data_IF_653856076853
#
_entry.id   IF_653856076853
#
_cell.length_a   1.000
_cell.length_b   1.000
_cell.length_c   1.000
_cell.angle_alpha   90.00
_cell.angle_beta   90.00
_cell.angle_gamma   90.00
#
_symmetry.space_group_name_H-M   'P 1'
#
loop_
_entity.id
_entity.type
_entity.pdbx_description
1 polymer ?
#
# COMPACT_ATOMS: atom_id res chain seq x y z
N UNK A 1 -22.02 11.64 2.87
CA UNK A 1 -20.92 10.88 2.19
C UNK A 1 -20.30 10.08 3.55
N UNK A 2 -20.15 9.55 3.91
CA UNK A 2 -19.22 8.31 4.67
C UNK A 2 -18.16 8.28 3.85
N UNK A 3 -17.14 8.81 4.25
CA UNK A 3 -15.67 8.76 3.60
C UNK A 3 -15.34 7.37 3.32
N UNK A 4 -15.43 6.65 1.97
CA UNK A 4 -15.41 5.26 2.20
C UNK A 4 -13.65 5.05 2.23
N UNK A 5 -13.24 4.61 3.27
CA UNK A 5 -11.81 3.88 3.75
C UNK A 5 -11.63 2.46 3.40
N UNK A 6 -10.77 2.07 3.07
CA UNK A 6 -9.94 0.80 2.83
C UNK A 6 -9.02 0.33 4.29
N UNK A 7 -8.90 -1.11 4.05
CA UNK A 7 -8.25 -1.40 5.37
C UNK A 7 -7.91 -2.79 5.09
N UNK A 8 -6.20 -3.14 4.76
CA UNK A 8 -5.91 -4.18 4.80
C UNK A 8 -4.41 -4.69 5.92
N UNK A 9 -4.63 -5.71 6.34
CA UNK A 9 -3.98 -6.83 7.69
C UNK A 9 -3.33 -7.67 7.06
N UNK A 10 -1.53 -7.54 6.86
CA UNK A 10 -1.20 -8.45 6.48
C UNK A 10 -0.42 -9.59 7.70
N UNK A 11 -0.19 -10.83 8.23
CA UNK A 11 0.33 -11.13 8.88
C UNK A 11 1.73 -12.49 8.27
N UNK A 12 2.63 -12.23 8.69
CA UNK A 12 3.67 -13.15 8.16
C UNK A 12 3.03 -14.65 8.29
N UNK A 13 3.83 -15.74 7.37
CA UNK A 13 3.40 -16.98 8.17
C UNK A 13 3.70 -17.96 9.24
N UNK A 14 4.31 -17.29 9.87
CA UNK A 14 4.70 -17.48 11.43
C UNK A 14 3.25 -17.57 12.06
N UNK A 15 2.48 -16.24 12.04
CA UNK A 15 1.58 -15.23 12.91
C UNK A 15 2.39 -14.66 14.05
N UNK A 16 3.46 -13.96 13.69
CA UNK A 16 4.29 -13.55 14.54
C UNK A 16 4.79 -11.55 14.29
N UNK A 17 4.15 -11.70 13.15
CA UNK A 17 4.27 -10.07 12.43
C UNK A 17 3.15 -9.58 11.81
N UNK A 18 3.08 -8.51 12.49
CA UNK A 18 1.65 -8.28 11.53
C UNK A 18 1.63 -6.68 11.29
N UNK A 19 1.39 -6.26 9.69
CA UNK A 19 0.97 -4.91 9.39
C UNK A 19 -0.34 -4.71 8.61
N UNK A 20 -0.89 -3.67 9.47
CA UNK A 20 -2.07 -3.16 9.15
C UNK A 20 -2.02 -1.83 8.41
N UNK A 21 -2.73 -1.47 7.18
CA UNK A 21 -2.70 -0.64 6.34
C UNK A 21 -4.00 -0.11 6.58
N UNK A 22 -4.39 1.66 6.44
CA UNK A 22 -5.52 2.11 6.76
C UNK A 22 -5.21 3.60 5.67
N UNK A 23 -6.55 2.97 4.71
CA UNK A 23 -6.15 4.20 3.93
C UNK A 23 -7.70 5.14 4.08
N UNK A 24 -7.72 6.06 4.05
CA UNK A 24 -9.22 7.39 4.69
C UNK A 24 -9.52 7.38 2.64
N UNK A 25 -9.09 6.52 1.93
CA UNK A 25 -9.86 6.88 0.33
C UNK A 25 -9.77 5.68 0.01
N UNK A 26 -10.43 5.10 -0.85
CA UNK A 26 -10.56 4.25 -1.59
C UNK A 26 -9.75 4.76 -3.08
N UNK A 27 -8.67 4.74 -3.59
CA UNK A 27 -7.83 5.42 -4.91
C UNK A 27 -8.04 4.44 -6.07
N UNK A 28 -7.99 3.20 -5.77
CA UNK A 28 -8.16 2.19 -7.08
C UNK A 28 -9.01 2.14 -8.35
N UNK A 29 -10.70 2.76 -7.33
CA UNK A 29 -11.88 2.72 -7.96
C UNK A 29 -12.09 3.86 -9.61
N UNK A 30 -11.01 5.23 -8.97
CA UNK A 30 -11.42 6.33 -10.19
C UNK A 30 -10.18 6.69 -10.58
N UNK A 31 -8.99 6.67 -9.83
CA UNK A 31 -7.71 7.20 -10.24
C UNK A 31 -6.90 5.86 -10.40
N UNK A 32 -6.47 5.25 -11.73
CA UNK A 32 -5.48 4.31 -11.33
C UNK A 32 -4.38 4.50 -10.94
N UNK A 33 -3.76 5.82 -11.54
CA UNK A 33 -2.65 5.99 -10.90
C UNK A 33 -2.37 6.25 -9.42
N UNK A 34 -3.45 6.47 -8.72
CA UNK A 34 -3.43 6.85 -7.57
C UNK A 34 -3.28 5.55 -6.83
N UNK A 35 -4.36 4.64 -7.54
CA UNK A 35 -4.59 3.19 -7.14
C UNK A 35 -3.12 2.55 -7.25
N UNK A 36 -2.27 2.95 -8.25
CA UNK A 36 -0.90 2.30 -8.38
C UNK A 36 -0.31 3.30 -7.20
N UNK A 37 0.02 3.86 -6.95
CA UNK A 37 0.92 4.51 -5.87
C UNK A 37 0.08 4.24 -4.36
N UNK A 38 -0.46 3.84 -3.86
CA UNK A 38 -1.37 2.81 -3.16
C UNK A 38 -0.62 1.47 -2.82
N UNK A 39 -0.88 0.71 -4.04
CA UNK A 39 -0.19 -0.20 -3.99
C UNK A 39 1.66 -0.53 -3.60
N UNK A 40 1.74 0.48 -4.42
CA UNK A 40 3.09 0.37 -4.35
C UNK A 40 3.53 0.86 -2.71
N UNK A 41 2.74 1.55 -1.57
CA UNK A 41 3.47 1.50 -0.59
C UNK A 41 2.84 0.49 0.24
N UNK A 42 1.80 -0.03 0.22
CA UNK A 42 1.53 -1.28 0.74
C UNK A 42 2.21 -2.46 0.51
N UNK A 43 2.59 -2.25 -0.80
CA UNK A 43 3.47 -3.68 -0.93
C UNK A 43 5.35 -3.21 -0.12
N UNK A 44 5.48 -1.54 0.26
CA UNK A 44 6.93 -1.78 0.96
C UNK A 44 6.70 -1.89 2.28
N UNK A 45 5.39 -1.45 2.64
CA UNK A 45 5.00 -1.79 4.08
C UNK A 45 5.43 -3.10 4.18
N UNK A 46 4.62 -4.29 3.92
CA UNK A 46 4.86 -5.86 3.24
C UNK A 46 6.07 -6.51 3.50
N UNK A 47 6.70 -5.74 2.84
CA UNK A 47 8.43 -5.96 2.54
C UNK A 47 9.44 -5.60 3.92
N UNK A 48 8.68 -4.44 4.14
CA UNK A 48 9.79 -3.30 5.62
C UNK A 48 9.22 -4.65 6.54
N UNK A 49 8.01 -4.97 6.57
CA UNK A 49 7.86 -6.02 7.63
C UNK A 49 8.14 -7.52 7.49
N UNK A 50 8.67 -7.80 6.88
CA UNK A 50 9.31 -9.40 6.49
C UNK A 50 10.62 -9.19 6.30
N UNK A 51 11.17 -7.91 6.51
CA UNK A 51 12.69 -7.37 6.15
C UNK A 51 13.24 -7.90 5.16
N UNK A 52 12.40 -7.29 4.20
CA UNK A 52 12.67 -7.79 2.90
C UNK A 52 13.36 -6.40 2.11
N UNK A 53 14.29 -6.09 0.91
CA UNK A 53 14.83 -5.06 0.44
C UNK A 53 13.61 -4.41 -0.01
N UNK A 54 13.33 -3.07 0.09
CA UNK A 54 11.94 -2.47 0.28
C UNK A 54 12.18 -2.47 -2.05
N UNK A 55 11.52 -2.81 -2.41
CA UNK A 55 11.24 -2.33 -3.92
C UNK A 55 11.05 -0.44 -4.11
N UNK A 56 12.43 0.24 -4.22
CA UNK A 56 12.68 1.34 -5.04
C UNK A 56 11.65 1.26 -6.16
N UNK A 57 10.06 1.46 -6.13
CA UNK A 57 9.18 1.57 -7.20
C UNK A 57 9.77 3.67 -7.81
N UNK A 58 10.19 3.46 -8.75
CA UNK A 58 10.68 4.81 -9.65
C UNK A 58 9.44 5.53 -9.03
N UNK A 59 9.56 6.67 -8.74
CA UNK A 59 8.36 7.59 -8.50
C UNK A 59 7.56 7.54 -10.21
N UNK A 60 6.83 7.54 -10.30
CA UNK A 60 6.03 7.71 -11.63
C UNK A 60 6.27 9.52 -11.95
N UNK A 61 7.67 9.45 -13.09
CA UNK A 61 8.01 10.83 -13.21
C UNK A 61 7.17 11.74 -13.65
N UNK A 62 5.81 12.92 -13.11
CA UNK A 62 5.62 13.53 -13.41
C UNK A 62 5.96 14.62 -14.81
N UNK A 63 5.20 13.61 -15.60
CA UNK A 63 5.42 14.33 -16.92
C UNK A 63 4.48 15.38 -17.10
N UNK A 64 4.68 16.93 -16.88
CA UNK A 64 4.27 18.23 -17.34
C UNK A 64 4.16 18.01 -18.80
#
# INVERSE_FOLDING_TARGET
MVPSYSSEDYTDATGRRTVSVFTSTIFGLAEPEAGAAEQALVTAAVWTMLHQPVPTSAMPTASG
#
